data_IF_987046958327
#
_entry.id   IF_987046958327
#
_cell.length_a   1.000
_cell.length_b   1.000
_cell.length_c   1.000
_cell.angle_alpha   90.00
_cell.angle_beta   90.00
_cell.angle_gamma   90.00
#
_symmetry.space_group_name_H-M   'P 1'
#
loop_
_entity.id
_entity.type
_entity.pdbx_description
1 polymer ?
#
# COMPACT_ATOMS: atom_id res chain seq x y z
N UNK A 1 7.18 -36.49 30.66
CA UNK A 1 7.74 -35.71 30.26
C UNK A 1 7.17 -35.13 29.21
N UNK A 2 6.69 -33.50 28.77
CA UNK A 2 5.42 -32.73 28.14
C UNK A 2 6.29 -32.87 27.12
N UNK A 3 6.26 -33.66 26.11
CA UNK A 3 6.68 -33.87 24.64
C UNK A 3 6.15 -32.78 23.82
N UNK A 4 5.86 -31.37 24.25
CA UNK A 4 5.62 -30.60 23.32
C UNK A 4 6.34 -29.28 22.82
N UNK A 5 6.30 -29.12 21.30
CA UNK A 5 7.11 -27.98 21.04
C UNK A 5 6.53 -27.20 19.80
N UNK A 6 7.75 -26.40 19.06
CA UNK A 6 7.10 -25.14 18.48
C UNK A 6 7.42 -25.74 16.89
N UNK A 7 6.63 -25.29 16.05
CA UNK A 7 7.08 -26.28 14.54
C UNK A 7 6.55 -24.91 13.65
N UNK A 8 6.86 -24.55 12.20
CA UNK A 8 6.72 -23.53 11.54
C UNK A 8 6.21 -24.65 10.02
N UNK A 9 5.24 -24.09 10.30
CA UNK A 9 4.30 -24.42 8.81
C UNK A 9 5.19 -23.97 7.09
N UNK A 10 6.00 -24.40 6.58
CA UNK A 10 6.74 -24.84 5.84
C UNK A 10 5.80 -24.43 4.44
N UNK A 11 4.43 -24.58 4.09
CA UNK A 11 3.86 -24.13 3.07
C UNK A 11 2.34 -23.98 3.76
N UNK A 12 1.69 -23.50 2.76
CA UNK A 12 0.13 -23.02 2.27
C UNK A 12 -0.56 -24.42 2.54
N UNK A 13 -1.34 -25.10 4.04
CA UNK A 13 -2.23 -26.71 3.88
C UNK A 13 -3.91 -25.47 3.97
N UNK A 14 -4.38 -26.27 2.90
CA UNK A 14 -6.08 -25.79 3.13
C UNK A 14 -6.80 -27.19 3.31
N UNK A 15 -7.84 -27.04 4.95
CA UNK A 15 -8.12 -27.84 4.78
C UNK A 15 -9.06 -28.91 4.29
N UNK A 16 -8.98 -30.19 4.43
CA UNK A 16 -10.21 -31.37 3.92
C UNK A 16 -11.71 -31.24 4.82
N UNK A 17 -10.95 -31.68 5.89
CA UNK A 17 -11.98 -31.69 6.52
C UNK A 17 -12.35 -31.10 8.01
N UNK A 18 -13.48 -30.69 8.52
CA UNK A 18 -13.41 -29.55 9.51
C UNK A 18 -12.66 -29.45 10.81
N UNK A 19 -12.13 -30.76 10.97
CA UNK A 19 -11.23 -30.91 12.10
C UNK A 19 -9.79 -30.67 12.10
N UNK A 20 -9.66 -30.31 10.56
CA UNK A 20 -7.89 -30.59 10.05
C UNK A 20 -7.42 -28.57 10.25
N UNK A 21 -6.47 -28.62 10.62
CA UNK A 21 -6.35 -26.58 10.80
C UNK A 21 -5.32 -25.96 9.48
N UNK A 22 -6.15 -24.45 8.94
CA UNK A 22 -5.58 -23.79 8.53
C UNK A 22 -4.08 -23.60 8.51
N UNK A 23 -3.76 -23.57 7.70
CA UNK A 23 -1.97 -23.22 7.71
C UNK A 23 -1.72 -22.13 6.91
N UNK A 24 -0.84 -21.51 6.69
CA UNK A 24 0.22 -20.80 6.21
C UNK A 24 1.08 -20.60 6.50
N UNK A 25 2.45 -20.38 4.83
CA UNK A 25 3.54 -20.84 5.44
C UNK A 25 3.98 -19.81 5.79
N UNK A 26 4.96 -20.17 7.28
CA UNK A 26 5.62 -18.66 8.29
C UNK A 26 4.41 -19.06 9.24
N UNK A 27 3.14 -20.29 9.21
CA UNK A 27 2.60 -20.17 10.65
C UNK A 27 3.43 -20.97 11.99
N UNK A 28 3.51 -20.38 13.07
CA UNK A 28 4.06 -20.59 14.26
C UNK A 28 2.73 -21.60 14.66
N UNK A 29 3.04 -23.23 14.95
CA UNK A 29 2.09 -24.12 15.77
C UNK A 29 2.82 -24.96 16.75
N UNK A 30 1.83 -24.81 17.75
CA UNK A 30 2.02 -25.28 19.35
C UNK A 30 1.96 -26.54 18.90
N UNK A 31 2.38 -27.81 19.04
CA UNK A 31 2.15 -29.15 18.51
C UNK A 31 2.59 -30.18 20.25
N UNK A 32 1.23 -30.75 20.24
CA UNK A 32 1.59 -31.66 22.04
C UNK A 32 1.87 -33.61 20.60
N UNK A 33 3.14 -33.91 20.94
CA UNK A 33 3.62 -34.72 20.66
C UNK A 33 3.32 -36.29 21.05
N UNK A 34 2.29 -35.77 22.24
CA UNK A 34 1.48 -37.24 22.92
C UNK A 34 0.41 -37.20 21.77
N UNK A 35 -0.30 -36.44 21.12
CA UNK A 35 -1.39 -36.26 20.33
C UNK A 35 -1.24 -37.11 19.24
N UNK A 36 -1.07 -37.81 18.79
CA UNK A 36 -0.75 -38.39 17.18
C UNK A 36 -2.15 -39.49 16.75
N UNK A 37 -3.17 -38.75 16.17
CA UNK A 37 -4.44 -39.60 15.94
C UNK A 37 -4.31 -40.57 14.83
N UNK A 38 -3.28 -40.39 14.13
CA UNK A 38 -2.99 -41.07 13.22
C UNK A 38 -1.89 -40.89 12.71
N UNK A 39 -1.17 -41.83 12.14
CA UNK A 39 0.33 -41.65 11.67
C UNK A 39 0.61 -40.41 10.93
N UNK A 40 1.97 -39.95 11.36
CA UNK A 40 2.29 -38.63 10.81
C UNK A 40 1.26 -37.26 10.86
N UNK A 41 0.20 -37.62 11.65
CA UNK A 41 -1.49 -36.04 12.16
C UNK A 41 -0.71 -35.93 12.98
N UNK A 42 -0.66 -34.98 13.27
CA UNK A 42 -0.51 -33.84 14.37
C UNK A 42 -1.52 -33.39 15.21
N UNK A 43 -1.90 -33.16 16.75
CA UNK A 43 -2.92 -31.87 16.81
C UNK A 43 -1.94 -30.65 17.11
N UNK A 44 -2.45 -29.35 16.72
CA UNK A 44 -1.94 -28.34 16.83
C UNK A 44 -2.67 -26.91 17.33
N UNK A 45 -2.02 -26.05 18.15
CA UNK A 45 -2.72 -24.71 18.20
C UNK A 45 -2.22 -23.83 17.32
N UNK A 46 -2.57 -22.82 16.26
CA UNK A 46 -2.02 -22.03 15.87
C UNK A 46 -3.28 -20.73 15.96
N UNK A 47 -2.47 -19.80 17.13
CA UNK A 47 -3.95 -18.70 17.68
C UNK A 47 -4.77 -19.32 18.69
N UNK A 48 -6.03 -18.95 18.64
CA UNK A 48 -7.15 -19.67 19.14
C UNK A 48 -7.99 -20.99 18.43
N UNK A 49 -7.14 -21.38 17.38
CA UNK A 49 -7.96 -22.04 16.39
C UNK A 49 -6.74 -23.42 16.72
N UNK A 50 -7.60 -24.74 17.15
CA UNK A 50 -7.13 -25.62 17.05
C UNK A 50 -7.61 -26.75 15.93
N UNK A 51 -6.64 -28.06 15.63
CA UNK A 51 -7.00 -28.77 14.78
C UNK A 51 -5.89 -29.60 14.18
N UNK A 52 -6.19 -30.63 13.19
CA UNK A 52 -5.10 -31.37 12.80
C UNK A 52 -4.83 -30.87 11.53
N UNK A 53 -3.16 -31.50 11.57
CA UNK A 53 -2.27 -31.02 9.82
C UNK A 53 -1.21 -32.24 9.86
N UNK A 54 -0.49 -32.39 8.92
CA UNK A 54 -0.06 -33.85 8.63
C UNK A 54 1.04 -32.92 8.87
N UNK A 55 2.60 -33.58 9.05
CA UNK A 55 4.15 -33.55 9.02
C UNK A 55 4.61 -33.14 7.74
N UNK A 56 4.28 -33.43 6.85
CA UNK A 56 4.82 -32.55 5.83
C UNK A 56 4.44 -31.25 5.47
N UNK A 57 3.91 -30.68 6.11
CA UNK A 57 3.69 -29.23 5.80
C UNK A 57 4.09 -28.63 7.27
N UNK A 58 4.76 -29.08 7.79
CA UNK A 58 5.79 -28.41 9.11
C UNK A 58 7.21 -28.70 9.21
N UNK A 59 7.95 -27.94 9.66
CA UNK A 59 9.55 -28.23 10.08
C UNK A 59 9.46 -27.65 11.70
N UNK A 60 10.49 -28.18 12.47
CA UNK A 60 10.56 -28.66 13.94
C UNK A 60 11.59 -26.45 13.94
N UNK A 61 11.04 -26.11 14.68
CA UNK A 61 11.67 -24.53 14.84
C UNK A 61 12.90 -25.12 15.83
N UNK A 62 14.05 -24.89 15.57
CA UNK A 62 15.43 -25.11 16.96
C UNK A 62 15.42 -23.35 17.20
N UNK A 63 15.59 -23.29 18.53
CA UNK A 63 15.63 -22.23 19.71
C UNK A 63 16.81 -21.17 18.81
N UNK A 64 17.47 -21.59 17.75
CA UNK A 64 18.54 -20.65 17.69
C UNK A 64 18.31 -19.71 15.98
N UNK A 65 17.03 -20.28 15.25
CA UNK A 65 16.55 -19.55 14.59
C UNK A 65 15.58 -18.08 15.05
N UNK A 66 15.13 -18.56 15.94
CA UNK A 66 14.13 -17.79 16.54
C UNK A 66 14.46 -16.24 16.82
N UNK A 67 15.72 -15.91 17.11
CA UNK A 67 16.21 -14.44 17.54
C UNK A 67 17.10 -13.68 15.78
N UNK A 68 16.73 -14.38 14.94
CA UNK A 68 16.78 -13.45 13.66
C UNK A 68 15.76 -12.62 12.64
N UNK A 69 14.71 -14.08 13.06
CA UNK A 69 13.29 -13.80 12.91
C UNK A 69 12.56 -12.65 12.99
N UNK A 70 12.66 -12.71 14.23
CA UNK A 70 12.12 -11.69 14.91
C UNK A 70 12.39 -10.30 14.92
N UNK A 71 13.50 -10.12 14.51
CA UNK A 71 14.52 -8.79 14.60
C UNK A 71 13.85 -8.47 12.85
N UNK A 72 14.15 -9.29 12.05
CA UNK A 72 13.35 -8.95 10.75
C UNK A 72 12.03 -8.26 10.44
N UNK A 73 11.29 -8.93 11.25
CA UNK A 73 9.69 -8.54 11.26
C UNK A 73 9.39 -7.94 12.01
N UNK A 74 10.53 -7.52 13.81
CA UNK A 74 9.82 -5.94 13.91
C UNK A 74 10.59 -5.04 13.23
N UNK A 75 11.41 -5.03 12.24
CA UNK A 75 12.35 -3.74 11.34
C UNK A 75 11.17 -3.65 10.37
N UNK A 76 10.76 -4.43 9.56
CA UNK A 76 9.57 -4.57 8.57
C UNK A 76 8.12 -3.59 9.19
N UNK A 77 7.70 -3.77 10.62
CA UNK A 77 6.59 -3.43 10.65
C UNK A 77 6.90 -2.01 11.25
N UNK A 78 7.80 -2.04 11.76
CA UNK A 78 8.18 -0.34 12.71
C UNK A 78 8.11 0.62 11.13
N UNK A 79 8.73 0.03 10.25
CA UNK A 79 9.62 1.11 8.92
C UNK A 79 7.99 1.10 8.30
N UNK A 80 6.74 0.05 8.41
CA UNK A 80 5.82 0.28 7.66
C UNK A 80 4.33 1.25 8.34
N UNK A 81 4.80 1.00 9.83
CA UNK A 81 3.62 1.71 11.03
C UNK A 81 4.60 3.44 10.53
N UNK A 82 5.89 3.37 10.84
CA UNK A 82 5.94 4.95 10.41
C UNK A 82 6.01 5.86 8.99
N UNK A 83 6.07 4.66 7.75
CA UNK A 83 5.20 5.06 6.42
C UNK A 83 3.41 5.35 6.48
N UNK A 84 2.92 4.50 7.67
CA UNK A 84 1.33 4.55 7.76
C UNK A 84 1.44 6.09 8.47
N UNK A 85 1.91 6.62 9.59
CA UNK A 85 1.85 7.85 10.33
C UNK A 85 2.67 8.94 9.55
N UNK A 86 3.25 8.73 8.40
CA UNK A 86 3.78 10.18 7.48
C UNK A 86 2.86 10.05 6.63
N UNK A 87 1.97 9.53 6.28
CA UNK A 87 0.84 9.42 4.79
C UNK A 87 -0.42 10.03 5.59
N UNK A 88 -0.85 9.73 7.01
CA UNK A 88 -1.74 10.25 7.63
C UNK A 88 -1.68 11.63 8.42
N UNK A 89 -0.03 12.36 8.21
CA UNK A 89 -0.11 13.42 8.88
C UNK A 89 0.23 14.45 7.45
N UNK A 90 1.00 13.38 6.07
CA UNK A 90 0.45 14.83 5.16
C UNK A 90 -1.18 14.58 5.14
N UNK A 91 -2.06 13.87 5.03
CA UNK A 91 -3.14 13.65 4.89
C UNK A 91 -4.29 14.78 5.73
N UNK A 92 -4.14 14.69 7.13
CA UNK A 92 -4.55 15.67 7.80
C UNK A 92 -3.87 17.37 7.55
N UNK A 93 -2.49 17.26 7.35
CA UNK A 93 -2.14 18.52 6.92
C UNK A 93 -2.94 19.07 5.51
N UNK A 94 -3.27 18.39 4.82
CA UNK A 94 -3.78 18.71 3.65
C UNK A 94 -5.50 19.14 3.91
N UNK A 95 -5.79 18.26 4.84
CA UNK A 95 -7.32 18.15 5.33
C UNK A 95 -7.70 19.50 6.22
N UNK A 96 -6.75 19.82 7.44
CA UNK A 96 -6.77 20.79 8.51
C UNK A 96 -6.33 22.09 7.06
N UNK A 97 -5.78 22.45 6.12
CA UNK A 97 -5.07 23.53 5.45
C UNK A 97 -7.05 23.99 4.64
N UNK A 98 -7.67 22.46 3.95
CA UNK A 98 -8.41 23.02 3.38
C UNK A 98 -10.22 23.50 3.59
N UNK A 99 -10.22 23.73 5.53
CA UNK A 99 -11.16 23.95 5.94
C UNK A 99 -11.03 25.63 6.65
N UNK A 100 -9.22 26.03 6.42
CA UNK A 100 -9.60 27.84 6.41
C UNK A 100 -9.70 28.37 5.53
N UNK A 101 -11.17 28.13 4.72
CA UNK A 101 -11.17 29.16 3.37
C UNK A 101 -10.81 28.64 2.11
N UNK A 102 -11.70 27.70 1.25
CA UNK A 102 -12.03 27.67 0.05
C UNK A 102 -12.51 28.82 -0.15
N UNK A 103 -11.91 30.25 -0.63
CA UNK A 103 -12.80 30.85 -1.58
C UNK A 103 -11.97 30.08 -2.92
N UNK A 104 -12.83 29.65 -3.84
CA UNK A 104 -11.36 29.20 -4.92
C UNK A 104 -10.86 31.07 -5.43
N UNK A 105 -9.83 30.08 -5.64
CA UNK A 105 -8.94 31.48 -6.97
C UNK A 105 -9.90 32.58 -7.37
N UNK A 106 -10.51 31.97 -8.41
CA UNK A 106 -12.09 32.59 -8.87
C UNK A 106 -12.88 34.01 -8.05
N UNK A 107 -13.46 33.29 -6.71
CA UNK A 107 -13.68 34.36 -6.01
C UNK A 107 -12.67 35.29 -5.18
N UNK A 108 -11.68 35.30 -5.26
CA UNK A 108 -10.79 35.94 -5.19
C UNK A 108 -10.60 37.32 -5.87
N UNK A 109 -10.76 36.89 -7.07
CA UNK A 109 -9.96 37.55 -8.15
C UNK A 109 -11.16 38.25 -8.54
N UNK A 110 -12.62 37.77 -8.98
CA UNK A 110 -13.76 38.52 -8.74
C UNK A 110 -13.83 39.80 -7.67
N UNK A 111 -13.75 39.61 -6.47
CA UNK A 111 -13.68 40.28 -5.35
C UNK A 111 -12.76 41.37 -5.48
N UNK A 112 -11.33 41.20 -5.74
CA UNK A 112 -10.35 42.46 -6.16
C UNK A 112 -10.72 42.88 -7.78
N UNK A 113 -11.82 42.21 -8.00
CA UNK A 113 -12.03 43.11 -9.58
C UNK A 113 -13.44 43.82 -9.24
N UNK A 114 -13.97 43.67 -7.94
CA UNK A 114 -15.35 44.81 -7.84
C UNK A 114 -15.96 44.01 -8.10
N UNK A 115 -16.05 42.48 -8.96
CA UNK A 115 -17.17 42.50 -9.24
C UNK A 115 -18.25 41.31 -8.80
N UNK A 116 -19.19 41.07 -9.05
CA UNK A 116 -20.52 40.36 -7.75
C UNK A 116 -19.70 39.00 -8.32
N UNK A 117 -20.16 37.61 -7.62
CA UNK A 117 -20.63 36.12 -8.25
C UNK A 117 -21.29 36.20 -8.96
N UNK A 118 -21.59 35.63 -10.00
CA UNK A 118 -22.62 34.90 -11.07
C UNK A 118 -23.77 34.83 -10.47
N UNK A 119 -24.76 35.05 -9.70
CA UNK A 119 -25.83 34.24 -9.22
C UNK A 119 -27.38 34.44 -10.70
N UNK A 120 -27.84 33.41 -10.82
CA UNK A 120 -28.65 33.24 -12.28
C UNK A 120 -29.70 34.10 -12.35
N UNK A 121 -30.37 34.98 -11.24
CA UNK A 121 -31.39 35.61 -11.19
C UNK A 121 -31.01 37.23 -11.05
N UNK A 122 -29.94 37.74 -11.25
CA UNK A 122 -29.79 39.04 -11.16
C UNK A 122 -29.23 39.92 -12.47
N UNK A 123 -30.54 40.86 -13.28
CA UNK A 123 -29.72 41.93 -13.99
C UNK A 123 -28.46 42.30 -13.63
N UNK A 124 -27.53 42.12 -14.17
CA UNK A 124 -26.07 42.37 -14.70
C UNK A 124 -25.45 44.23 -15.05
N UNK A 125 -26.22 45.04 -13.81
CA UNK A 125 -25.95 46.25 -14.20
C UNK A 125 -23.81 46.70 -14.50
N UNK A 126 -23.84 46.35 -15.50
CA UNK A 126 -22.44 47.52 -15.74
C UNK A 126 -21.11 46.71 -15.05
N UNK A 127 -20.33 45.62 -16.00
CA UNK A 127 -19.26 45.13 -16.12
C UNK A 127 -18.52 46.12 -17.20
N UNK A 128 -17.44 47.00 -16.82
CA UNK A 128 -17.09 48.01 -17.87
C UNK A 128 -16.07 47.09 -18.65
N UNK A 129 -16.26 47.49 -20.21
CA UNK A 129 -15.31 47.38 -21.00
C UNK A 129 -13.68 46.74 -20.37
N UNK A 130 -13.22 47.48 -19.79
CA UNK A 130 -12.01 48.12 -19.28
C UNK A 130 -11.86 46.93 -18.22
N UNK A 131 -12.72 46.56 -17.36
CA UNK A 131 -12.44 45.39 -16.50
C UNK A 131 -13.16 44.26 -16.88
N UNK A 132 -13.77 43.62 -17.66
CA UNK A 132 -13.56 42.68 -18.78
C UNK A 132 -12.47 42.34 -19.55
N UNK A 133 -11.82 43.39 -20.12
CA UNK A 133 -10.36 42.98 -21.04
C UNK A 133 -9.37 42.52 -19.96
N UNK A 134 -9.49 43.73 -18.89
CA UNK A 134 -7.90 43.02 -17.86
C UNK A 134 -8.73 41.67 -17.48
N UNK A 135 -9.78 41.24 -17.21
CA UNK A 135 -10.15 39.77 -16.83
C UNK A 135 -9.97 38.41 -17.55
N UNK A 136 -10.22 38.73 -19.19
CA UNK A 136 -9.83 38.06 -20.04
C UNK A 136 -8.65 37.88 -20.29
N UNK A 137 -7.65 39.13 -20.24
CA UNK A 137 -6.16 38.55 -20.44
C UNK A 137 -5.08 37.81 -18.94
N UNK A 138 -6.42 37.96 -17.86
CA UNK A 138 -5.83 37.32 -16.77
C UNK A 138 -6.33 35.69 -17.46
N UNK A 139 -7.48 35.01 -17.40
CA UNK A 139 -8.06 33.97 -17.29
C UNK A 139 -7.58 33.17 -19.23
N UNK A 140 -7.14 34.61 -19.86
CA UNK A 140 -5.99 33.73 -21.01
C UNK A 140 -4.77 33.38 -20.49
N UNK A 141 -3.63 34.15 -19.47
CA UNK A 141 -2.72 33.94 -18.97
C UNK A 141 -2.41 32.27 -18.23
N UNK A 142 -3.52 32.31 -17.50
CA UNK A 142 -3.76 30.85 -16.48
C UNK A 142 -4.10 29.57 -17.08
N UNK A 143 -5.15 29.81 -19.05
CA UNK A 143 -4.95 28.83 -19.69
C UNK A 143 -3.82 28.62 -20.34
N UNK A 144 -2.78 29.35 -20.66
CA UNK A 144 -1.34 29.06 -21.19
C UNK A 144 -0.55 28.62 -20.12
N UNK A 145 -0.50 28.90 -18.85
CA UNK A 145 0.00 28.19 -17.83
C UNK A 145 -0.09 26.62 -17.66
N UNK A 146 -1.60 26.26 -18.06
CA UNK A 146 -1.99 25.32 -17.49
C UNK A 146 -2.02 24.44 -18.53
N UNK A 147 -2.45 24.73 -19.57
CA UNK A 147 -1.60 23.60 -20.82
C UNK A 147 0.30 23.50 -20.75
N UNK A 148 0.75 24.12 -20.60
CA UNK A 148 2.30 23.97 -20.62
C UNK A 148 2.60 22.91 -18.98
N UNK A 149 1.48 23.08 -17.98
CA UNK A 149 1.53 22.35 -16.86
C UNK A 149 1.12 20.93 -17.27
N UNK A 150 -0.03 20.68 -18.34
CA UNK A 150 -0.17 19.49 -19.00
C UNK A 150 0.69 18.55 -19.80
N UNK A 151 1.77 19.44 -20.42
CA UNK A 151 2.54 19.21 -21.31
C UNK A 151 3.73 19.09 -20.51
N UNK A 152 3.95 19.68 -19.23
CA UNK A 152 5.21 19.01 -18.11
C UNK A 152 5.31 17.87 -17.70
N UNK A 153 3.35 17.41 -17.57
CA UNK A 153 3.40 16.40 -16.68
C UNK A 153 3.49 15.32 -17.30
N UNK A 154 2.87 14.79 -18.54
CA UNK A 154 3.21 14.23 -19.66
C UNK A 154 4.47 13.72 -20.17
N UNK A 155 5.48 14.54 -19.86
CA UNK A 155 6.96 14.21 -19.88
C UNK A 155 7.75 13.36 -19.30
N UNK A 156 7.10 13.73 -17.44
CA UNK A 156 7.42 12.87 -16.72
C UNK A 156 6.50 11.81 -17.01
N UNK A 157 5.40 11.58 -17.12
CA UNK A 157 4.47 10.30 -17.30
C UNK A 157 5.25 9.57 -18.32
N UNK A 158 6.06 9.75 -19.65
CA UNK A 158 6.33 9.16 -20.17
C UNK A 158 8.03 8.69 -19.41
N UNK A 159 8.85 9.39 -18.75
CA UNK A 159 10.10 9.20 -18.23
C UNK A 159 10.06 8.01 -17.66
N UNK A 160 8.82 8.25 -16.20
CA UNK A 160 8.37 6.97 -15.54
C UNK A 160 7.67 5.79 -16.15
N UNK A 161 6.94 6.05 -17.55
CA UNK A 161 7.03 4.26 -17.92
C UNK A 161 8.20 3.89 -18.72
N UNK A 162 9.44 4.64 -19.25
CA UNK A 162 10.74 4.24 -19.26
C UNK A 162 10.97 3.45 -18.54
N UNK A 163 11.43 4.39 -17.13
CA UNK A 163 12.11 3.18 -15.86
C UNK A 163 11.02 2.12 -15.54
N UNK A 164 9.94 2.46 -15.35
CA UNK A 164 9.05 1.15 -15.19
C UNK A 164 9.03 -0.14 -16.44
N UNK A 165 9.68 -0.11 -17.62
CA UNK A 165 10.11 -0.95 -18.27
C UNK A 165 11.23 -1.65 -17.86
N UNK A 166 12.23 -1.00 -17.76
CA UNK A 166 13.63 -1.03 -17.45
C UNK A 166 13.81 -1.88 -16.22
N UNK A 167 12.86 -1.90 -14.85
CA UNK A 167 12.60 -2.50 -13.93
C UNK A 167 12.21 -3.58 -14.12
N UNK A 168 11.18 -3.94 -14.77
CA UNK A 168 10.24 -5.20 -15.31
C UNK A 168 11.58 -5.77 -16.45
N UNK A 169 12.04 -5.35 -16.84
CA UNK A 169 13.29 -5.94 -17.73
C UNK A 169 14.65 -6.93 -17.08
N UNK A 170 15.01 -5.87 -15.49
CA UNK A 170 15.84 -6.44 -14.75
C UNK A 170 15.46 -6.93 -13.82
N UNK A 171 13.78 -7.33 -13.47
CA UNK A 171 13.24 -8.20 -12.69
C UNK A 171 13.46 -9.85 -13.80
N UNK A 172 13.21 -9.57 -14.94
CA UNK A 172 12.97 -11.04 -15.48
C UNK A 172 14.21 -11.32 -15.85
N UNK A 173 15.51 -10.46 -15.78
CA UNK A 173 16.67 -11.39 -15.93
C UNK A 173 17.03 -11.60 -14.15
N UNK A 174 16.49 -11.14 -13.23
CA UNK A 174 16.90 -11.81 -11.83
C UNK A 174 16.59 -13.05 -12.04
N UNK A 175 14.96 -13.19 -12.31
CA UNK A 175 14.39 -14.68 -12.43
C UNK A 175 14.96 -15.40 -13.28
N UNK A 176 15.02 -15.33 -14.31
CA UNK A 176 16.14 -16.32 -15.28
C UNK A 176 17.39 -16.39 -14.45
N UNK A 177 17.98 -15.86 -14.09
CA UNK A 177 19.32 -16.23 -12.77
C UNK A 177 18.73 -17.25 -11.84
N UNK A 178 18.23 -16.87 -11.23
CA UNK A 178 17.53 -17.71 -9.72
C UNK A 178 16.96 -18.87 -10.61
N UNK A 179 16.31 -19.43 -11.79
CA UNK A 179 15.79 -20.51 -12.21
C UNK A 179 16.98 -21.68 -12.32
N UNK A 180 18.31 -20.51 -13.24
CA UNK A 180 19.36 -21.36 -13.33
C UNK A 180 20.18 -21.76 -12.07
N UNK A 181 20.20 -21.25 -11.36
CA UNK A 181 20.87 -21.40 -9.86
C UNK A 181 20.30 -22.85 -9.44
N UNK A 182 18.64 -22.91 -9.50
CA UNK A 182 17.67 -24.03 -9.38
C UNK A 182 17.59 -24.97 -9.74
N UNK A 183 17.80 -24.90 -11.22
CA UNK A 183 17.78 -26.43 -12.11
C UNK A 183 19.21 -27.09 -11.86
N UNK A 184 20.22 -26.06 -11.37
CA UNK A 184 21.57 -26.86 -11.02
C UNK A 184 22.10 -27.66 -9.95
N UNK A 185 20.95 -28.14 -9.18
CA UNK A 185 21.47 -28.47 -7.58
C UNK A 185 20.19 -29.72 -7.98
#
# INVERSE_FOLDING_TARGET
MENCGWVRAIRDYDPRESDELVLKNGDRIWVDWNQEPDQGWYQGQLGESFGLFHENCIEVVEQQEEYQQEENYNEENYNEKEKEKEKEKEEEEYSQNSEKVKKEPWDILIKNLGLKPFNSNQSQRQITKKKFEVLTKVVGNLRKNFVEIEKNTQIYDKQIDKFRKELHSNQNYLDQIHNLLDSNK
#
